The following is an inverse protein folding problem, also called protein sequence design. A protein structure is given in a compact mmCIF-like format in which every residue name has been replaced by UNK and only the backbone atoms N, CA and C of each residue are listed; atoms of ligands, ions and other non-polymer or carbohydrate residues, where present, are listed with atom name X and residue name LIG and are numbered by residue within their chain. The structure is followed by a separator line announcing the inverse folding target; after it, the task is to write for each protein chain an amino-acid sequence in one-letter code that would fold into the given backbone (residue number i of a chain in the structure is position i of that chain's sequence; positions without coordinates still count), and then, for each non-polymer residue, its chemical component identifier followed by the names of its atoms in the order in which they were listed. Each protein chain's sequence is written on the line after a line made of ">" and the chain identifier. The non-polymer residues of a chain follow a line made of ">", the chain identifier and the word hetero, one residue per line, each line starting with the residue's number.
data_IF_253290291389
#
_entry.id   IF_253290291389
#
_cell.length_a   1.000
_cell.length_b   1.000
_cell.length_c   1.000
_cell.angle_alpha   90.00
_cell.angle_beta   90.00
_cell.angle_gamma   90.00
#
_symmetry.space_group_name_H-M   'P 1'
#
loop_
_entity.id
_entity.type
_entity.pdbx_description
1 polymer ?
#
# COMPACT_ATOMS: atom_id res chain seq x y z
N UNK A 1 44.94 49.43 -36.27
CA UNK A 1 45.53 47.96 -35.42
C UNK A 1 43.84 47.58 -34.84
N UNK A 2 43.65 46.45 -34.88
CA UNK A 2 42.46 45.55 -34.29
C UNK A 2 43.04 45.92 -32.82
N UNK A 3 42.26 45.86 -31.46
CA UNK A 3 43.38 45.45 -30.21
C UNK A 3 43.01 43.86 -30.00
N UNK A 4 44.27 43.31 -29.28
CA UNK A 4 44.04 42.00 -29.60
C UNK A 4 43.47 41.77 -28.31
N UNK A 5 43.76 42.92 -27.40
CA UNK A 5 43.11 42.70 -25.45
C UNK A 5 41.38 42.56 -25.97
N UNK A 6 41.09 43.35 -26.63
CA UNK A 6 39.68 43.89 -27.34
C UNK A 6 38.57 42.30 -26.75
N UNK A 7 39.69 41.26 -28.65
CA UNK A 7 39.12 40.44 -28.57
C UNK A 7 38.85 39.03 -28.00
N UNK A 8 39.98 39.26 -26.90
CA UNK A 8 40.53 38.61 -25.98
C UNK A 8 39.77 38.45 -24.29
N UNK A 9 38.84 40.11 -24.62
CA UNK A 9 38.16 40.00 -23.28
C UNK A 9 37.08 39.46 -23.54
N UNK A 10 36.49 39.91 -24.62
CA UNK A 10 34.96 39.09 -25.57
C UNK A 10 34.94 38.18 -25.72
N UNK A 11 36.32 37.03 -25.79
CA UNK A 11 36.00 36.01 -25.96
C UNK A 11 35.72 34.79 -24.50
N UNK A 12 36.00 35.55 -23.81
CA UNK A 12 36.45 35.00 -22.32
C UNK A 12 34.97 35.38 -21.50
N UNK A 13 34.40 36.55 -22.10
CA UNK A 13 33.22 36.74 -21.66
C UNK A 13 31.92 36.02 -22.08
N UNK A 14 32.67 36.13 -23.35
CA UNK A 14 31.32 35.15 -23.99
C UNK A 14 31.31 33.39 -23.82
N UNK A 15 32.63 33.13 -23.45
CA UNK A 15 32.83 31.44 -22.93
C UNK A 15 31.94 31.23 -21.73
N UNK A 16 32.08 32.29 -20.41
CA UNK A 16 31.63 32.52 -19.39
C UNK A 16 29.95 32.74 -19.32
N UNK A 17 29.14 33.38 -20.21
CA UNK A 17 27.88 33.53 -20.23
C UNK A 17 27.73 32.14 -20.75
N UNK A 18 28.05 31.24 -21.87
CA UNK A 18 27.65 30.16 -22.94
C UNK A 18 28.01 29.08 -21.42
N UNK A 19 28.60 28.73 -20.55
CA UNK A 19 28.79 27.74 -19.32
C UNK A 19 27.91 28.19 -18.10
N UNK A 20 27.64 29.27 -17.71
CA UNK A 20 26.45 29.94 -16.56
C UNK A 20 24.92 29.61 -17.46
N UNK A 21 25.05 29.81 -18.96
CA UNK A 21 23.93 28.93 -18.96
C UNK A 21 23.98 27.62 -19.10
N UNK A 22 24.65 27.04 -19.86
CA UNK A 22 24.56 25.24 -20.01
C UNK A 22 24.53 24.92 -18.28
N UNK A 23 25.26 25.38 -17.34
CA UNK A 23 25.01 24.92 -15.61
C UNK A 23 23.47 25.25 -14.96
N UNK A 24 22.51 26.12 -15.70
CA UNK A 24 21.40 26.85 -15.38
C UNK A 24 20.14 25.68 -15.78
N UNK A 25 21.04 25.59 -17.61
CA UNK A 25 20.12 24.58 -18.15
C UNK A 25 20.17 23.45 -17.45
N UNK A 26 20.79 22.32 -17.01
CA UNK A 26 21.47 21.14 -16.26
C UNK A 26 20.54 21.49 -14.57
N UNK A 27 20.95 22.04 -13.77
CA UNK A 27 19.99 22.52 -12.91
C UNK A 27 18.79 22.52 -13.07
N UNK A 28 17.92 22.94 -14.38
CA UNK A 28 16.48 23.75 -14.52
C UNK A 28 16.00 21.99 -14.61
N UNK A 29 17.10 21.04 -15.44
CA UNK A 29 16.30 19.89 -16.30
C UNK A 29 16.56 18.65 -15.28
N UNK A 30 17.46 18.84 -14.05
CA UNK A 30 17.52 17.92 -12.89
C UNK A 30 16.45 18.31 -11.75
N UNK A 31 15.65 19.57 -11.83
CA UNK A 31 15.08 19.73 -11.03
C UNK A 31 13.90 19.71 -11.46
N UNK A 32 13.26 19.75 -12.74
CA UNK A 32 12.38 19.39 -13.85
C UNK A 32 12.14 17.81 -13.63
N UNK A 33 13.15 16.80 -13.72
CA UNK A 33 13.18 15.76 -13.43
C UNK A 33 13.07 14.93 -11.48
N UNK A 34 13.71 15.54 -11.04
CA UNK A 34 12.97 15.45 -8.95
C UNK A 34 12.16 16.10 -9.22
N UNK A 35 11.08 17.02 -9.65
CA UNK A 35 9.86 17.00 -9.27
C UNK A 35 8.69 16.54 -9.92
N UNK A 36 9.50 15.82 -11.24
CA UNK A 36 8.56 14.67 -12.59
C UNK A 36 8.35 13.28 -11.42
N UNK A 37 9.72 12.81 -10.72
CA UNK A 37 9.86 11.98 -10.03
C UNK A 37 9.20 11.68 -8.62
N UNK A 38 8.61 12.99 -8.03
CA UNK A 38 8.08 13.04 -6.64
C UNK A 38 7.25 13.45 -6.81
N UNK A 39 6.25 13.87 -8.44
CA UNK A 39 4.70 13.98 -8.38
C UNK A 39 4.26 12.26 -8.97
N UNK A 40 5.35 11.36 -10.00
CA UNK A 40 5.21 10.06 -9.87
C UNK A 40 5.47 9.29 -8.41
N UNK A 41 5.50 9.44 -7.61
CA UNK A 41 5.59 8.88 -6.51
C UNK A 41 4.39 9.03 -5.53
N UNK A 42 3.78 10.25 -5.98
CA UNK A 42 2.22 10.49 -4.91
C UNK A 42 1.37 9.51 -6.00
N UNK A 43 1.19 9.14 -7.05
CA UNK A 43 0.17 8.67 -7.71
C UNK A 43 0.00 7.16 -7.67
N UNK A 44 1.14 6.50 -6.62
CA UNK A 44 1.12 4.96 -6.32
C UNK A 44 0.64 4.46 -5.41
N UNK A 45 0.03 5.40 -4.37
CA UNK A 45 -0.97 4.73 -3.24
C UNK A 45 -1.56 5.27 -3.17
N UNK A 46 -2.40 4.00 -3.16
CA UNK A 46 -4.05 3.84 -3.08
C UNK A 46 -4.26 5.04 -1.99
N UNK A 47 -5.34 5.75 -1.99
CA UNK A 47 -5.05 6.61 -0.59
C UNK A 47 -6.76 5.81 0.11
N UNK A 48 -6.50 6.33 1.74
CA UNK A 48 -7.60 5.63 2.49
C UNK A 48 -8.93 6.88 2.34
N UNK A 49 -10.17 6.47 2.33
CA UNK A 49 -10.99 6.96 2.21
C UNK A 49 -12.04 6.53 3.54
N UNK A 50 -12.89 6.97 3.92
CA UNK A 50 -13.71 6.83 4.98
C UNK A 50 -14.63 5.53 4.34
N UNK A 51 -14.90 4.63 5.60
CA UNK A 51 -15.55 3.55 5.52
C UNK A 51 -16.82 3.54 5.86
N UNK A 52 -17.77 2.81 5.46
CA UNK A 52 -18.86 2.58 5.60
C UNK A 52 -19.35 2.24 6.86
N UNK A 53 -18.69 1.88 7.69
CA UNK A 53 -18.98 1.47 9.40
C UNK A 53 -18.90 2.74 9.84
N UNK A 54 -18.02 3.94 9.33
CA UNK A 54 -18.19 5.42 10.45
C UNK A 54 -16.94 5.18 10.88
N UNK A 55 -16.94 6.31 12.20
CA UNK A 55 -16.47 6.34 13.48
C UNK A 55 -14.94 6.03 13.49
N UNK A 56 -14.01 6.42 12.69
CA UNK A 56 -13.10 6.79 12.05
C UNK A 56 -12.56 5.07 11.42
N UNK A 57 -13.43 4.15 10.91
CA UNK A 57 -12.65 3.24 10.12
C UNK A 57 -12.48 4.06 8.76
N UNK A 58 -11.60 3.18 8.29
CA UNK A 58 -11.74 3.93 7.04
C UNK A 58 -10.77 2.25 5.85
N UNK A 59 -10.82 3.03 4.79
CA UNK A 59 -10.93 1.52 3.66
C UNK A 59 -9.79 2.01 2.58
N UNK A 60 -9.05 0.92 1.65
CA UNK A 60 -8.30 0.72 0.90
C UNK A 60 -8.67 0.26 0.25
N UNK A 61 -9.31 0.11 -1.20
CA UNK A 61 -9.19 -0.82 -2.06
C UNK A 61 -7.51 -0.72 -2.85
N UNK A 62 -7.44 -2.17 -3.32
CA UNK A 62 -6.25 -2.11 -3.92
C UNK A 62 -5.93 -3.37 -4.95
N UNK A 63 -5.47 -2.74 -6.02
CA UNK A 63 -6.10 -3.20 -7.59
C UNK A 63 -4.69 -4.61 -7.08
N UNK A 64 -4.76 -5.66 -7.78
CA UNK A 64 -4.17 -6.69 -7.53
C UNK A 64 -4.14 -7.00 -9.35
N UNK A 65 -3.39 -7.95 -9.31
CA UNK A 65 -3.22 -8.53 -10.92
C UNK A 65 -4.33 -9.50 -11.11
N UNK A 66 -5.02 -9.34 -12.46
CA UNK A 66 -5.66 -9.99 -13.07
C UNK A 66 -5.70 -11.42 -12.90
N UNK A 67 -6.73 -12.24 -12.73
CA UNK A 67 -7.40 -13.50 -12.49
C UNK A 67 -8.39 -14.28 -13.78
N UNK A 68 -8.14 -14.96 -13.68
CA UNK A 68 -9.36 -15.75 -14.55
C UNK A 68 -10.53 -15.39 -15.00
N UNK A 69 -11.43 -14.41 -14.44
CA UNK A 69 -12.48 -13.48 -14.03
C UNK A 69 -11.95 -12.12 -14.88
N UNK A 70 -10.79 -11.63 -14.93
CA UNK A 70 -10.34 -10.56 -15.29
C UNK A 70 -9.74 -9.49 -13.95
N UNK A 71 -10.67 -8.47 -13.76
CA UNK A 71 -9.43 -7.41 -12.79
C UNK A 71 -10.48 -7.85 -11.99
N UNK A 72 -9.07 -7.78 -10.58
CA UNK A 72 -9.17 -8.40 -9.48
C UNK A 72 -8.36 -7.16 -8.22
N UNK A 73 -9.27 -6.82 -7.24
CA UNK A 73 -9.17 -6.43 -6.45
C UNK A 73 -9.12 -6.79 -5.03
N UNK A 74 -8.70 -6.65 -3.81
CA UNK A 74 -8.69 -6.71 -2.13
C UNK A 74 -9.15 -5.33 -1.66
N UNK A 75 -9.57 -5.05 -0.62
CA UNK A 75 -10.20 -4.37 0.11
C UNK A 75 -9.47 -4.25 1.88
N UNK A 76 -8.33 -3.03 2.23
CA UNK A 76 -7.81 -3.35 3.24
C UNK A 76 -8.93 -2.05 4.07
N UNK A 77 -9.32 -2.69 5.43
CA UNK A 77 -10.47 -1.69 5.96
C UNK A 77 -8.90 -1.29 7.50
N UNK A 78 -9.47 -0.44 8.06
CA UNK A 78 -8.43 -0.30 9.04
C UNK A 78 -9.24 1.29 10.15
N UNK A 79 -9.19 0.53 11.01
CA UNK A 79 -9.24 1.82 12.27
C UNK A 79 -7.93 1.79 13.45
N UNK A 80 -6.86 3.34 12.96
CA UNK A 80 -5.83 3.66 13.90
C UNK A 80 -5.97 3.79 15.30
N UNK A 81 -5.58 3.21 16.28
CA UNK A 81 -5.25 3.24 17.71
C UNK A 81 -4.97 4.70 18.22
N UNK A 82 -5.60 5.27 18.89
CA UNK A 82 -5.23 6.85 19.56
C UNK A 82 -5.32 6.12 21.28
N UNK A 83 -3.87 6.54 21.79
CA UNK A 83 -3.06 7.18 21.05
C UNK A 83 -1.86 6.05 20.39
N UNK A 84 -1.05 6.27 19.63
CA UNK A 84 -0.43 5.68 18.46
C UNK A 84 0.24 4.66 18.69
N UNK A 85 0.32 3.54 18.35
CA UNK A 85 1.01 2.22 18.88
C UNK A 85 1.55 1.39 17.37
N UNK A 86 2.91 0.45 17.54
CA UNK A 86 3.28 0.02 16.70
C UNK A 86 2.62 -1.78 16.58
N UNK A 87 1.54 -1.67 17.15
CA UNK A 87 1.04 -3.26 17.42
C UNK A 87 0.25 -3.49 16.61
N UNK A 88 0.15 -4.46 15.52
CA UNK A 88 -1.53 -4.65 14.59
C UNK A 88 -2.17 -5.54 14.90
N UNK A 89 -3.40 -6.17 14.70
CA UNK A 89 -4.31 -7.48 14.50
C UNK A 89 -5.02 -7.04 12.81
N UNK A 90 -4.38 -8.42 12.17
CA UNK A 90 -5.10 -8.41 11.09
C UNK A 90 -6.36 -9.55 11.31
N UNK A 91 -7.30 -9.06 10.50
CA UNK A 91 -8.33 -10.00 10.52
C UNK A 91 -9.14 -10.51 9.23
N UNK A 92 -9.19 -12.02 9.41
CA UNK A 92 -9.71 -12.33 7.82
C UNK A 92 -10.67 -13.01 7.97
N UNK A 93 -12.02 -13.10 7.52
CA UNK A 93 -13.42 -13.43 7.15
C UNK A 93 -13.11 -14.64 7.08
N UNK A 94 -14.84 -15.03 7.00
CA UNK A 94 -15.08 -16.67 6.74
C UNK A 94 -15.15 -16.66 5.15
N UNK A 95 -16.31 -17.68 5.14
CA UNK A 95 -16.88 -17.72 4.08
C UNK A 95 -18.09 -17.35 3.77
N UNK A 96 -18.33 -16.71 2.20
CA UNK A 96 -19.47 -15.92 2.47
C UNK A 96 -19.83 -14.31 3.50
N UNK A 97 -18.53 -13.92 4.05
CA UNK A 97 -18.63 -13.20 4.92
C UNK A 97 -17.75 -11.85 4.15
N UNK A 98 -17.39 -10.89 5.11
CA UNK A 98 -16.79 -9.32 4.98
C UNK A 98 -16.42 -9.06 6.46
N UNK A 99 -15.76 -7.90 6.55
CA UNK A 99 -15.67 -7.69 7.62
C UNK A 99 -16.57 -6.18 7.88
N UNK A 100 -17.55 -6.86 8.64
CA UNK A 100 -18.52 -5.67 9.00
C UNK A 100 -18.87 -5.45 10.84
N UNK A 101 -18.27 -6.59 11.24
CA UNK A 101 -17.98 -6.56 12.94
C UNK A 101 -17.40 -5.50 13.80
N UNK A 102 -17.88 -4.37 13.90
CA UNK A 102 -17.61 -3.01 14.18
C UNK A 102 -16.90 -3.14 15.69
N UNK A 103 -17.74 -4.02 16.02
CA UNK A 103 -17.60 -4.25 18.00
C UNK A 103 -16.66 -5.32 17.80
N UNK A 104 -15.87 -5.95 16.79
CA UNK A 104 -14.62 -6.93 17.05
C UNK A 104 -13.58 -5.97 16.74
N UNK A 105 -13.64 -5.17 16.06
CA UNK A 105 -12.63 -3.58 15.47
C UNK A 105 -12.19 -2.63 16.78
N UNK A 106 -13.56 -2.64 17.85
CA UNK A 106 -13.62 -1.53 18.21
C UNK A 106 -12.67 -1.71 19.84
N UNK A 107 -12.85 -3.51 20.13
CA UNK A 107 -12.65 -4.18 21.44
C UNK A 107 -11.23 -4.24 21.00
N UNK A 108 -10.74 -4.94 19.85
CA UNK A 108 -9.50 -5.03 19.13
C UNK A 108 -8.35 -3.66 19.84
N UNK A 109 -8.85 -2.62 19.05
CA UNK A 109 -8.37 -1.09 19.35
C UNK A 109 -8.26 -0.73 20.39
N UNK A 110 -9.35 -0.92 21.65
CA UNK A 110 -9.43 -0.78 23.07
C UNK A 110 -8.35 -1.57 24.01
N UNK A 111 -7.90 -2.35 23.29
CA UNK A 111 -6.94 -3.00 23.82
C UNK A 111 -5.45 -2.66 23.39
N UNK A 112 -5.56 -1.30 22.63
CA UNK A 112 -4.23 -1.11 22.28
C UNK A 112 -3.40 -1.74 20.91
N UNK A 113 -4.30 -2.06 19.95
CA UNK A 113 -3.69 -2.86 18.73
C UNK A 113 -4.67 -1.35 17.90
N UNK A 114 -3.42 -0.88 16.72
CA UNK A 114 -4.24 -0.98 15.39
C UNK A 114 -5.09 -2.10 14.61
N UNK A 115 -6.04 -1.77 14.73
CA UNK A 115 -7.27 -2.77 13.86
C UNK A 115 -6.94 -2.96 12.47
N UNK A 116 -6.49 -3.74 11.77
CA UNK A 116 -6.87 -4.27 10.39
C UNK A 116 -8.64 -4.77 10.02
N UNK A 117 -8.72 -5.29 8.71
CA UNK A 117 -9.47 -6.54 8.22
C UNK A 117 -8.88 -6.37 7.09
N UNK A 118 -8.87 -7.62 6.37
CA UNK A 118 -9.18 -7.66 4.66
C UNK A 118 -10.18 -8.27 4.21
N UNK A 119 -11.09 -7.42 3.27
CA UNK A 119 -12.07 -8.37 2.90
C UNK A 119 -10.81 -8.89 1.49
N UNK A 120 -10.99 -10.32 1.28
CA UNK A 120 -10.18 -10.77 0.71
C UNK A 120 -11.23 -11.09 -0.96
N UNK A 121 -10.09 -10.96 -2.23
CA UNK A 121 -10.44 -11.07 -3.39
C UNK A 121 -12.25 -11.62 -3.74
N UNK A 122 -13.15 -10.88 -4.48
CA UNK A 122 -14.81 -11.37 -4.57
C UNK A 122 -15.31 -11.58 -3.38
N UNK A 123 -14.81 -10.86 -2.40
CA UNK A 123 -15.39 -10.94 -1.32
C UNK A 123 -16.15 -9.01 -0.47
N UNK A 124 -17.03 -9.05 -0.11
CA UNK A 124 -17.50 -7.69 0.37
C UNK A 124 -17.23 -6.14 -0.42
N UNK A 125 -16.18 -5.87 -0.07
CA UNK A 125 -15.75 -4.25 -0.88
C UNK A 125 -15.14 -4.63 -2.17
N UNK A 126 -14.33 -5.63 -1.91
CA UNK A 126 -13.89 -6.38 -3.29
C UNK A 126 -14.75 -6.71 -4.53
N UNK A 127 -15.91 -7.41 -4.29
CA UNK A 127 -16.68 -7.76 -5.76
C UNK A 127 -16.26 -6.99 -6.58
N UNK A 128 -15.98 -7.29 -7.58
CA UNK A 128 -16.18 -6.51 -8.96
C UNK A 128 -17.68 -6.80 -9.48
N UNK A 129 -18.10 -6.02 -11.01
CA UNK A 129 -18.82 -6.85 -11.77
C UNK A 129 -18.47 -7.68 -12.45
N UNK A 130 -19.41 -8.74 -12.67
CA UNK A 130 -18.89 -9.62 -13.69
C UNK A 130 -17.94 -11.04 -13.04
N UNK A 131 -17.69 -10.65 -11.81
CA UNK A 131 -17.44 -11.47 -10.80
C UNK A 131 -18.39 -13.04 -10.63
N UNK A 132 -17.54 -14.23 -9.99
CA UNK A 132 -18.85 -14.59 -9.28
C UNK A 132 -17.93 -14.64 -7.56
N UNK A 133 -19.22 -14.10 -7.24
CA UNK A 133 -18.84 -13.99 -5.57
C UNK A 133 -18.33 -15.21 -4.96
N UNK A 134 -17.47 -15.05 -4.13
CA UNK A 134 -17.12 -16.51 -3.25
C UNK A 134 -15.90 -17.20 -3.93
N UNK A 135 -15.97 -17.30 -5.18
CA UNK A 135 -15.20 -18.32 -6.00
C UNK A 135 -13.60 -18.20 -6.14
N UNK A 136 -13.12 -19.11 -6.36
CA UNK A 136 -11.21 -19.26 -6.20
C UNK A 136 -10.95 -20.59 -6.75
N UNK A 137 -10.10 -20.75 -7.48
CA UNK A 137 -10.07 -22.51 -8.18
C UNK A 137 -9.08 -22.96 -7.34
N UNK A 138 -8.45 -21.84 -6.08
CA UNK A 138 -7.35 -22.41 -4.84
C UNK A 138 -7.35 -21.47 -3.93
N UNK A 139 -7.53 -21.98 -2.46
CA UNK A 139 -6.78 -20.92 -1.66
C UNK A 139 -5.82 -20.39 -1.93
N UNK A 140 -4.62 -20.37 -2.50
CA UNK A 140 -3.65 -19.94 -2.55
C UNK A 140 -3.69 -18.96 -2.92
N UNK A 141 -4.71 -18.02 -4.18
CA UNK A 141 -4.91 -17.04 -4.31
C UNK A 141 -4.84 -15.87 -3.84
N UNK A 142 -5.33 -15.92 -2.40
CA UNK A 142 -5.76 -15.07 -1.13
C UNK A 142 -4.67 -14.79 -0.97
N UNK A 143 -3.54 -15.43 -1.27
CA UNK A 143 -1.77 -15.56 -0.44
C UNK A 143 -1.27 -14.27 -0.86
N UNK A 144 -1.40 -13.84 -1.77
CA UNK A 144 -1.05 -12.52 -2.67
C UNK A 144 -1.77 -11.57 -1.78
N UNK A 145 -3.07 -11.55 -1.81
CA UNK A 145 -3.73 -10.31 -0.83
C UNK A 145 -3.64 -10.11 0.58
N UNK A 146 -3.04 -11.81 1.35
CA UNK A 146 -2.45 -11.72 2.45
C UNK A 146 -0.96 -10.89 2.47
N UNK A 147 -0.40 -10.72 1.44
CA UNK A 147 0.96 -10.09 1.46
C UNK A 147 1.04 -8.99 1.44
N UNK A 148 0.39 -8.56 0.43
CA UNK A 148 0.06 -7.32 0.07
C UNK A 148 -0.56 -6.52 1.35
N UNK A 149 -1.40 -6.93 2.15
CA UNK A 149 -2.25 -6.58 3.52
C UNK A 149 -1.38 -6.55 4.69
N UNK A 150 0.32 -7.22 4.67
CA UNK A 150 1.21 -7.34 5.90
C UNK A 150 2.18 -6.48 4.94
N UNK A 151 2.42 -6.32 3.87
CA UNK A 151 3.51 -5.44 3.62
C UNK A 151 2.47 -4.15 3.84
N UNK A 152 1.67 -3.64 3.87
CA UNK A 152 0.86 -2.55 3.73
C UNK A 152 0.97 -1.87 5.61
N UNK A 153 0.68 -2.80 6.21
CA UNK A 153 0.50 -2.62 7.59
C UNK A 153 1.70 -2.65 8.56
N UNK A 154 2.94 -3.29 7.38
CA UNK A 154 4.30 -2.73 8.22
C UNK A 154 5.07 -1.30 7.55
N UNK A 155 4.64 -1.03 6.25
CA UNK A 155 4.98 0.44 5.79
C UNK A 155 4.20 1.16 6.65
N UNK A 156 3.41 1.13 6.97
CA UNK A 156 2.71 1.79 8.24
C UNK A 156 3.26 1.64 9.54
N UNK A 157 4.07 1.46 9.68
CA UNK A 157 4.95 1.24 10.62
C UNK A 157 4.48 0.33 11.94
N UNK A 158 4.28 -0.62 11.73
CA UNK A 158 3.71 -1.97 12.79
C UNK A 158 4.65 -2.47 12.93
N UNK A 159 5.29 -2.81 13.84
CA UNK A 159 6.66 -3.69 14.26
C UNK A 159 5.92 -4.80 14.54
N UNK A 160 4.70 -5.48 15.43
CA UNK A 160 4.20 -6.63 15.78
C UNK A 160 2.59 -6.67 14.78
N UNK A 161 2.69 -7.75 14.47
CA UNK A 161 1.49 -8.04 14.00
C UNK A 161 1.27 -9.43 14.05
N UNK A 162 -0.27 -9.37 14.50
CA UNK A 162 -1.26 -10.97 14.71
C UNK A 162 -2.03 -11.08 13.66
N UNK A 163 -2.08 -12.31 13.36
CA UNK A 163 -3.58 -12.18 12.17
C UNK A 163 -4.21 -13.26 13.24
N UNK A 164 -5.69 -12.41 13.30
CA UNK A 164 -6.80 -12.80 14.01
C UNK A 164 -8.02 -13.82 12.65
N UNK A 165 -8.33 -14.37 12.52
CA UNK A 165 -8.90 -15.30 11.45
C UNK A 165 -10.25 -16.21 12.54
N UNK A 166 -11.07 -15.90 11.57
CA UNK A 166 -12.91 -16.88 11.08
C UNK A 166 -12.53 -17.70 10.57
N UNK A 167 -13.52 -18.96 10.77
CA UNK A 167 -13.90 -19.86 9.80
C UNK A 167 -13.07 -20.22 8.39
N UNK A 168 -13.54 -20.56 7.79
CA UNK A 168 -12.37 -20.52 5.91
C UNK A 168 -11.36 -19.55 6.09
N UNK A 169 -11.02 -18.45 6.93
CA UNK A 169 -9.68 -17.70 7.33
C UNK A 169 -8.88 -18.24 8.22
N UNK A 170 -9.42 -18.96 9.14
CA UNK A 170 -8.66 -20.27 9.98
C UNK A 170 -8.08 -21.22 9.22
N UNK A 171 -8.68 -21.51 8.00
CA UNK A 171 -8.30 -22.55 7.19
C UNK A 171 -6.78 -22.06 5.92
N UNK A 172 -7.58 -20.41 5.67
CA UNK A 172 -6.31 -19.46 4.37
C UNK A 172 -5.22 -19.41 5.10
N UNK A 173 -5.30 -19.09 6.63
CA UNK A 173 -3.92 -18.75 7.46
C UNK A 173 -2.95 -19.50 7.99
N UNK A 174 -3.31 -20.36 8.72
CA UNK A 174 -2.18 -21.65 8.85
C UNK A 174 -1.94 -22.24 7.16
N UNK A 175 -2.52 -21.85 6.14
CA UNK A 175 -2.28 -22.53 4.78
C UNK A 175 -1.38 -21.95 4.13
N UNK A 176 -1.22 -20.52 4.70
CA UNK A 176 -0.63 -19.41 4.02
C UNK A 176 0.96 -19.39 4.86
N UNK A 177 0.48 -19.46 6.17
CA UNK A 177 1.84 -19.51 7.21
C UNK A 177 3.04 -20.97 6.74
N UNK A 178 2.35 -21.70 6.83
CA UNK A 178 3.10 -23.06 6.19
C UNK A 178 3.87 -22.49 4.71
N UNK A 179 3.58 -21.85 3.90
CA UNK A 179 3.20 -22.01 2.79
C UNK A 179 4.70 -20.72 2.72
N UNK A 180 5.03 -20.27 3.48
CA UNK A 180 6.24 -19.07 4.25
C UNK A 180 7.54 -20.01 4.55
N UNK A 181 7.73 -21.27 4.98
CA UNK A 181 8.64 -21.81 5.09
C UNK A 181 10.00 -21.34 6.07
N UNK A 182 9.74 -21.18 7.38
CA UNK A 182 10.52 -20.41 8.39
C UNK A 182 10.49 -19.21 8.47
N UNK A 183 10.08 -18.37 7.35
CA UNK A 183 10.12 -16.90 8.12
C UNK A 183 9.02 -16.71 8.21
N UNK A 184 7.89 -16.87 9.23
CA UNK A 184 6.83 -16.29 9.20
C UNK A 184 6.77 -14.32 9.02
N UNK A 185 5.89 -14.02 8.37
CA UNK A 185 5.39 -12.65 8.22
C UNK A 185 4.35 -12.07 9.30
N UNK A 186 4.53 -12.64 10.22
CA UNK A 186 3.31 -12.33 11.43
C UNK A 186 4.30 -12.56 12.77
N UNK A 187 3.84 -12.16 13.83
CA UNK A 187 4.17 -12.77 15.42
C UNK A 187 3.41 -13.45 15.97
N UNK A 188 1.91 -13.99 15.41
CA UNK A 188 0.97 -14.97 15.79
C UNK A 188 0.10 -15.49 15.32
N UNK A 189 -0.57 -16.30 15.29
CA UNK A 189 -2.29 -16.51 14.50
C UNK A 189 -3.32 -16.66 16.04
N UNK A 190 -4.17 -16.08 16.02
CA UNK A 190 -5.38 -16.49 16.70
C UNK A 190 -6.74 -16.65 15.96
#
# INVERSE_FOLDING_TARGET
>A
KIDIFAIGYLQQTSGRMRYNKEIKNDMTRKLYFTILSLLFISTIYAQYVPDILGDNYLRRTIQMPDDYEGKVVCTLVKKPQLPETKQAILYIHGYNDYFFQKQLGDSVNAHGYNFYAMDLRKYGRSILPNQNPFFCKSLKEYFADLDTALAIIREEGNDKILLMAHSTGGLITPYYLDSKKGKLPVDGLI
#
